data_IF_396369917941
#
_entry.id   IF_396369917941
#
_cell.length_a   1.000
_cell.length_b   1.000
_cell.length_c   1.000
_cell.angle_alpha   90.00
_cell.angle_beta   90.00
_cell.angle_gamma   90.00
#
_symmetry.space_group_name_H-M   'P 1'
#
loop_
_entity.id
_entity.type
_entity.pdbx_description
1 polymer ?
#
# COMPACT_ATOMS: atom_id res chain seq x y z
N UNK A 1 -2.88 -4.75 -8.64
CA UNK A 1 -3.20 -6.41 -8.48
C UNK A 1 -2.59 -6.70 -9.53
N UNK A 2 -2.77 -6.79 -10.85
CA UNK A 2 -2.24 -7.25 -11.89
C UNK A 2 -0.51 -7.12 -12.20
N UNK A 3 0.14 -6.47 -11.33
CA UNK A 3 1.74 -6.24 -11.54
C UNK A 3 2.06 -7.58 -10.77
N UNK A 4 2.10 -9.01 -11.64
CA UNK A 4 2.59 -10.24 -11.67
C UNK A 4 4.03 -10.42 -11.52
N UNK A 5 4.53 -11.82 -10.62
CA UNK A 5 6.23 -11.90 -10.90
C UNK A 5 6.47 -11.12 -8.93
N UNK A 6 8.15 -11.81 -9.40
CA UNK A 6 9.03 -11.12 -8.18
C UNK A 6 8.65 -9.34 -8.07
N UNK A 7 9.19 -8.99 -6.96
CA UNK A 7 9.87 -7.81 -6.87
C UNK A 7 11.14 -7.10 -8.03
N UNK A 8 11.79 -7.73 -8.30
CA UNK A 8 12.88 -8.03 -8.96
C UNK A 8 12.61 -7.76 -10.45
N UNK A 9 11.02 -7.96 -10.74
CA UNK A 9 10.99 -7.63 -12.36
C UNK A 9 10.07 -6.19 -12.43
N UNK A 10 10.41 -5.35 -11.10
CA UNK A 10 10.00 -4.28 -11.05
C UNK A 10 11.29 -3.44 -11.19
N UNK A 11 11.96 -2.75 -9.42
CA UNK A 11 12.35 -1.88 -9.95
C UNK A 11 14.71 -2.61 -10.05
N UNK A 12 14.51 -3.96 -10.10
CA UNK A 12 15.59 -4.56 -11.06
C UNK A 12 16.15 -5.61 -9.81
N UNK A 13 17.36 -6.02 -10.06
CA UNK A 13 18.22 -7.11 -9.09
C UNK A 13 19.13 -6.05 -8.39
N UNK A 14 18.90 -5.94 -7.03
CA UNK A 14 19.76 -5.04 -6.05
C UNK A 14 20.96 -5.53 -6.23
N UNK A 15 21.80 -4.58 -6.54
CA UNK A 15 23.28 -5.14 -6.75
C UNK A 15 24.15 -4.17 -5.63
N UNK A 16 24.20 -3.22 -4.97
CA UNK A 16 25.10 -2.68 -4.59
C UNK A 16 23.88 -0.59 -3.91
N UNK A 17 24.74 -0.72 -2.63
CA UNK A 17 23.96 0.44 -1.92
C UNK A 17 25.29 1.52 -2.69
N UNK A 18 24.34 2.73 -2.85
CA UNK A 18 25.59 3.68 -3.37
C UNK A 18 25.96 4.36 -2.59
N UNK A 19 24.97 4.17 -0.87
CA UNK A 19 25.43 5.45 0.07
C UNK A 19 24.59 6.29 0.51
N UNK A 20 24.73 6.58 1.67
CA UNK A 20 23.88 7.81 2.53
C UNK A 20 23.90 8.72 1.91
N UNK A 21 23.08 9.85 1.01
CA UNK A 21 23.04 10.50 0.72
C UNK A 21 23.14 11.91 1.63
N UNK A 22 23.75 12.95 1.54
CA UNK A 22 23.31 13.91 2.58
C UNK A 22 23.52 15.33 1.70
N UNK A 23 22.41 16.04 1.38
CA UNK A 23 22.29 17.33 1.09
C UNK A 23 22.44 18.20 2.00
N UNK A 24 22.98 19.20 0.78
CA UNK A 24 23.12 20.52 1.17
C UNK A 24 22.97 21.94 0.44
N UNK A 25 22.33 23.03 0.90
CA UNK A 25 22.83 24.32 0.20
C UNK A 25 23.30 25.23 0.17
N UNK A 26 23.33 25.97 -0.87
CA UNK A 26 25.18 26.58 -0.60
C UNK A 26 25.54 27.73 0.45
N UNK A 27 24.59 27.62 1.57
CA UNK A 27 25.16 28.00 3.03
C UNK A 27 25.63 27.43 3.81
N UNK A 28 25.07 25.82 2.95
CA UNK A 28 26.11 24.36 4.09
C UNK A 28 25.06 23.70 4.96
N UNK A 29 23.68 24.26 5.16
CA UNK A 29 22.68 23.99 5.41
C UNK A 29 22.01 22.39 5.40
N UNK A 30 21.80 21.36 6.27
CA UNK A 30 21.77 20.10 5.67
C UNK A 30 20.35 20.26 5.27
N UNK A 31 19.74 19.75 4.41
CA UNK A 31 18.40 19.57 3.69
C UNK A 31 18.18 17.94 3.71
N UNK A 32 16.40 17.36 3.75
CA UNK A 32 16.48 16.32 4.17
C UNK A 32 14.90 16.65 2.94
N UNK A 33 14.99 15.07 1.97
CA UNK A 33 14.60 14.82 0.95
C UNK A 33 12.72 14.20 1.52
N UNK A 34 12.04 15.24 1.26
CA UNK A 34 10.19 14.24 1.86
C UNK A 34 10.44 13.17 1.23
N UNK A 35 10.14 11.51 2.04
CA UNK A 35 9.40 10.48 1.61
C UNK A 35 8.24 10.36 0.84
N UNK A 36 8.53 9.56 -0.08
CA UNK A 36 6.97 8.91 -0.73
C UNK A 36 6.44 8.39 -0.18
N UNK A 37 5.05 8.76 0.55
CA UNK A 37 4.16 7.78 1.95
C UNK A 37 3.60 7.48 0.68
N UNK A 38 3.10 5.72 1.12
CA UNK A 38 2.50 4.48 0.35
C UNK A 38 1.57 4.63 0.17
N UNK A 39 0.55 5.85 -0.46
CA UNK A 39 -0.90 6.17 -0.56
C UNK A 39 -0.42 6.56 -2.06
N UNK A 40 0.81 7.54 -2.63
CA UNK A 40 0.96 8.00 -3.91
C UNK A 40 1.70 6.89 -4.73
N UNK A 41 1.21 7.40 -5.94
CA UNK A 41 2.01 6.55 -7.14
C UNK A 41 2.99 7.41 -7.57
N UNK A 42 2.85 8.49 -7.60
CA UNK A 42 4.24 10.02 -7.92
C UNK A 42 3.75 11.08 -6.73
N UNK A 43 5.27 11.78 -6.56
CA UNK A 43 5.22 12.41 -5.04
C UNK A 43 6.32 13.65 -5.74
N UNK A 44 5.91 14.64 -5.33
CA UNK A 44 6.72 16.39 -5.74
C UNK A 44 8.05 15.88 -4.90
N UNK A 45 9.49 16.35 -5.23
CA UNK A 45 10.71 16.63 -4.62
C UNK A 45 10.46 17.90 -4.10
N UNK A 46 10.73 17.45 -2.70
CA UNK A 46 10.71 18.77 -2.18
C UNK A 46 11.96 18.28 -0.39
N UNK A 47 12.67 19.50 -0.17
CA UNK A 47 13.72 19.28 0.74
C UNK A 47 13.48 20.79 1.76
N UNK A 48 13.83 19.89 2.68
CA UNK A 48 13.06 20.36 3.94
C UNK A 48 14.76 20.53 5.26
N UNK A 49 14.84 21.80 5.63
CA UNK A 49 15.51 21.74 6.51
C UNK A 49 15.01 21.06 7.87
N UNK A 50 16.37 20.95 9.22
CA UNK A 50 15.72 19.96 10.05
C UNK A 50 14.44 20.85 10.91
N UNK A 51 13.81 21.81 11.09
CA UNK A 51 12.93 22.10 11.42
C UNK A 51 11.64 22.32 10.35
N UNK A 52 12.33 21.56 9.05
CA UNK A 52 10.78 21.54 8.52
C UNK A 52 10.69 22.69 7.33
N UNK A 53 11.10 23.84 7.45
CA UNK A 53 10.81 24.93 6.37
C UNK A 53 11.46 24.62 5.13
N UNK A 54 10.78 24.74 3.92
CA UNK A 54 10.64 24.21 2.09
C UNK A 54 12.40 25.21 2.36
N UNK A 55 13.42 24.58 1.81
CA UNK A 55 14.60 25.02 1.03
C UNK A 55 15.01 24.81 -0.17
N UNK A 56 14.32 23.67 -0.48
CA UNK A 56 14.49 23.55 -2.08
C UNK A 56 13.45 22.35 -2.50
N UNK A 57 13.17 22.15 -4.05
CA UNK A 57 12.35 21.88 -4.79
C UNK A 57 12.67 21.16 -6.10
N UNK A 58 11.88 20.50 -6.94
CA UNK A 58 11.98 20.80 -8.27
C UNK A 58 10.76 20.83 -8.89
N UNK A 59 10.96 22.15 -9.56
CA UNK A 59 9.44 23.05 -9.84
C UNK A 59 8.94 22.36 -11.15
N UNK A 60 7.30 22.02 -11.11
CA UNK A 60 6.83 22.14 -11.89
C UNK A 60 6.25 23.21 -12.95
N UNK A 61 6.63 24.05 -12.64
CA UNK A 61 6.31 25.17 -13.78
C UNK A 61 7.47 26.01 -13.26
N UNK A 62 8.24 26.23 -14.46
CA UNK A 62 9.37 27.17 -14.17
C UNK A 62 9.60 28.82 -14.29
N UNK A 63 8.49 29.25 -14.27
CA UNK A 63 8.34 30.66 -14.62
C UNK A 63 8.62 31.85 -13.27
N UNK A 64 7.94 30.93 -12.07
CA UNK A 64 7.80 31.76 -10.72
C UNK A 64 8.82 30.72 -9.98
N UNK A 65 9.39 29.89 -10.23
CA UNK A 65 10.31 29.30 -9.59
C UNK A 65 11.48 29.85 -8.72
N UNK A 66 11.61 29.44 -6.79
CA UNK A 66 11.90 30.40 -6.14
C UNK A 66 13.05 29.44 -5.26
N UNK A 67 12.89 28.24 -5.59
CA UNK A 67 13.39 26.93 -4.66
C UNK A 67 14.21 26.06 -5.37
N UNK A 68 14.40 26.47 -6.88
CA UNK A 68 14.87 25.55 -7.42
C UNK A 68 16.50 25.31 -6.71
N UNK A 69 17.12 23.97 -7.47
CA UNK A 69 17.86 23.25 -6.90
C UNK A 69 19.60 23.79 -7.59
N UNK A 70 19.29 24.95 -8.54
CA UNK A 70 19.97 25.37 -9.05
C UNK A 70 19.81 26.99 -8.69
N UNK A 71 19.06 27.90 -8.50
CA UNK A 71 18.92 28.91 -7.63
C UNK A 71 19.50 28.94 -5.90
N UNK A 72 19.19 27.54 -5.20
CA UNK A 72 19.29 27.50 -3.72
C UNK A 72 21.04 26.52 -3.85
N UNK A 73 21.79 26.36 -5.26
CA UNK A 73 22.77 26.16 -4.81
C UNK A 73 23.18 24.39 -3.87
N UNK A 74 22.12 23.50 -4.56
CA UNK A 74 22.01 22.38 -3.67
C UNK A 74 22.70 21.10 -4.23
N UNK A 75 23.59 20.50 -3.31
CA UNK A 75 25.05 19.51 -3.46
C UNK A 75 23.93 18.12 -2.66
N UNK A 76 24.94 16.97 -3.15
CA UNK A 76 24.59 16.02 -2.87
C UNK A 76 26.13 15.38 -2.77
N UNK A 77 26.10 15.00 -1.03
CA UNK A 77 27.49 13.97 -0.80
C UNK A 77 27.04 12.74 -0.26
N UNK A 78 27.71 11.69 -0.42
CA UNK A 78 27.80 10.54 -0.07
C UNK A 78 28.37 9.98 0.68
N UNK A 79 27.63 9.11 1.73
CA UNK A 79 28.67 8.67 2.94
C UNK A 79 28.25 6.80 3.33
N UNK A 80 30.04 6.17 2.89
CA UNK A 80 29.51 4.91 2.94
C UNK A 80 28.91 4.16 1.05
N UNK A 81 29.23 3.00 1.31
CA UNK A 81 28.55 2.40 -0.05
C UNK A 81 29.56 2.88 -1.19
N UNK A 82 29.16 2.58 -2.23
CA UNK A 82 29.82 2.86 -3.72
C UNK A 82 30.24 4.18 -3.86
N UNK A 83 29.74 5.12 -3.60
CA UNK A 83 30.06 6.90 -3.79
C UNK A 83 30.49 7.12 -2.71
N UNK A 84 30.86 6.42 -1.69
CA UNK A 84 31.57 7.17 -0.72
C UNK A 84 32.68 8.21 -0.74
N UNK A 85 32.67 9.06 -0.14
CA UNK A 85 33.74 10.14 -0.86
C UNK A 85 33.00 11.59 -1.13
N UNK A 86 32.08 10.61 -2.23
CA UNK A 86 31.98 11.46 -3.55
C UNK A 86 31.10 12.72 -3.18
N UNK A 87 31.00 14.18 -3.99
CA UNK A 87 30.29 14.97 -3.89
C UNK A 87 29.73 15.71 -5.27
N UNK A 88 28.21 15.58 -5.20
CA UNK A 88 28.16 16.51 -6.50
C UNK A 88 27.31 17.73 -6.61
N UNK A 89 27.25 18.33 -7.60
CA UNK A 89 27.32 20.00 -7.70
C UNK A 89 26.48 19.57 -8.51
N UNK A 90 26.84 19.58 -9.68
CA UNK A 90 25.63 19.52 -11.18
C UNK A 90 24.52 19.48 -10.83
N UNK A 91 23.61 20.33 -11.01
CA UNK A 91 21.84 20.57 -10.32
C UNK A 91 20.95 18.84 -11.47
N UNK A 92 21.64 18.50 -12.80
CA UNK A 92 21.13 17.67 -13.12
C UNK A 92 21.03 15.84 -12.34
N UNK A 93 22.42 15.53 -11.73
CA UNK A 93 22.97 14.71 -10.71
C UNK A 93 22.28 14.79 -9.24
N UNK A 94 22.59 15.46 -9.09
CA UNK A 94 21.67 16.21 -7.53
C UNK A 94 20.10 16.13 -7.62
N UNK A 95 19.34 16.43 -8.68
CA UNK A 95 18.21 16.10 -8.91
C UNK A 95 17.93 14.60 -8.90
N UNK A 96 18.72 13.62 -9.65
CA UNK A 96 18.25 12.36 -9.84
C UNK A 96 18.69 11.70 -8.42
N UNK A 97 19.91 12.14 -7.66
CA UNK A 97 19.61 11.16 -6.25
C UNK A 97 18.79 11.69 -5.19
N UNK A 98 18.51 13.27 -5.47
CA UNK A 98 16.98 13.38 -4.48
C UNK A 98 15.80 12.51 -5.33
N UNK A 99 15.33 12.37 -6.28
CA UNK A 99 14.33 11.25 -7.31
C UNK A 99 14.13 10.45 -6.05
N UNK A 100 15.61 9.01 -6.38
CA UNK A 100 16.11 7.93 -5.78
C UNK A 100 15.73 8.24 -3.96
N UNK A 101 15.82 9.39 -3.25
CA UNK A 101 16.31 9.92 -2.21
C UNK A 101 14.49 9.86 -2.10
N UNK A 102 13.83 10.00 -2.17
CA UNK A 102 12.48 10.19 -1.97
C UNK A 102 12.12 8.59 -1.60
N UNK A 103 12.14 7.36 -1.91
CA UNK A 103 11.78 6.15 -2.14
C UNK A 103 12.78 5.34 -0.87
N UNK A 104 13.70 6.00 -0.20
CA UNK A 104 14.91 5.19 0.93
C UNK A 104 16.21 5.70 0.50
N UNK A 105 16.95 4.61 1.03
CA UNK A 105 18.05 4.57 0.78
C UNK A 105 18.39 4.63 -0.62
N UNK A 106 19.36 5.25 -1.48
CA UNK A 106 19.68 4.94 -2.58
C UNK A 106 20.10 3.64 -3.08
N UNK A 107 20.07 2.79 -3.98
CA UNK A 107 20.64 1.62 -4.52
C UNK A 107 20.95 1.42 -6.10
N UNK A 108 21.89 0.68 -6.53
CA UNK A 108 22.00 0.38 -7.76
C UNK A 108 21.15 -0.74 -7.65
N UNK A 109 20.89 -1.06 -9.32
CA UNK A 109 19.88 -2.01 -9.65
C UNK A 109 20.32 -2.51 -11.22
N UNK A 110 20.30 -3.80 -11.78
CA UNK A 110 20.23 -4.62 -13.12
C UNK A 110 18.85 -4.62 -13.54
N UNK A 111 18.66 -4.27 -14.35
CA UNK A 111 17.05 -3.83 -14.62
C UNK A 111 17.62 -4.99 -16.45
N UNK A 112 18.44 -5.28 -16.72
CA UNK A 112 18.37 -5.64 -18.01
C UNK A 112 18.11 -7.68 -17.93
N UNK A 113 19.19 -7.96 -16.30
CA UNK A 113 18.81 -9.54 -16.70
C UNK A 113 17.85 -10.43 -16.34
N UNK A 114 16.33 -9.15 -16.02
CA UNK A 114 15.05 -9.80 -16.04
C UNK A 114 13.94 -9.17 -16.66
N UNK A 115 14.73 -7.91 -17.60
CA UNK A 115 14.10 -7.08 -18.65
C UNK A 115 12.97 -7.04 -17.35
N UNK A 116 13.50 -5.64 -16.54
CA UNK A 116 12.51 -5.07 -15.47
C UNK A 116 12.07 -3.77 -15.79
N UNK A 117 10.76 -3.80 -15.50
CA UNK A 117 9.69 -2.63 -16.51
C UNK A 117 9.81 -1.04 -15.10
N UNK A 118 10.15 -1.14 -14.23
CA UNK A 118 10.66 -0.10 -13.48
C UNK A 118 9.51 -0.20 -12.46
N UNK A 119 8.75 -0.87 -12.62
CA UNK A 119 6.98 -0.62 -11.45
C UNK A 119 7.11 -1.14 -10.70
N UNK A 120 6.57 -1.10 -9.37
CA UNK A 120 7.08 -1.81 -7.67
C UNK A 120 5.76 -2.50 -8.04
N UNK A 121 6.01 -3.72 -7.70
CA UNK A 121 5.47 -5.10 -7.16
C UNK A 121 5.03 -5.50 -5.74
N UNK A 122 4.62 -6.63 -5.22
CA UNK A 122 3.97 -6.31 -3.60
C UNK A 122 4.86 -7.61 -3.60
N UNK A 123 5.53 -7.56 -2.28
CA UNK A 123 6.27 -8.86 -1.73
C UNK A 123 5.21 -10.38 -1.40
N UNK A 124 5.90 -11.29 -1.08
CA UNK A 124 5.91 -12.24 -0.70
C UNK A 124 4.26 -12.25 0.26
N UNK A 125 4.86 -11.42 1.49
CA UNK A 125 3.70 -10.84 2.15
C UNK A 125 2.63 -9.94 1.94
N UNK A 126 2.25 -9.10 0.93
CA UNK A 126 1.31 -8.81 0.92
C UNK A 126 0.55 -10.15 -0.30
N UNK A 127 1.12 -10.93 -0.99
CA UNK A 127 -0.04 -11.65 -1.87
C UNK A 127 -0.16 -12.79 -0.69
N UNK A 128 0.19 -13.01 0.69
CA UNK A 128 -0.19 -14.23 1.42
C UNK A 128 -1.82 -13.13 2.04
N UNK A 129 -1.33 -12.16 2.16
CA UNK A 129 -2.45 -11.68 3.23
C UNK A 129 -3.37 -11.37 1.87
N UNK A 130 -3.41 -10.74 1.16
CA UNK A 130 -4.05 -10.49 0.35
C UNK A 130 -5.32 -11.93 -0.10
N UNK A 131 -4.20 -12.97 -0.36
CA UNK A 131 -5.24 -14.55 -0.39
C UNK A 131 -5.79 -14.94 1.14
N UNK A 132 -5.37 -15.08 1.77
CA UNK A 132 -6.19 -15.60 3.19
C UNK A 132 -7.34 -14.39 3.48
N UNK A 133 -6.79 -13.02 3.69
CA UNK A 133 -8.13 -11.93 3.37
C UNK A 133 -9.12 -12.03 2.86
N UNK A 134 -9.03 -12.56 1.73
CA UNK A 134 -10.28 -13.09 0.35
C UNK A 134 -10.91 -14.53 1.09
N UNK A 135 -9.71 -15.41 1.01
CA UNK A 135 -10.47 -16.93 1.10
C UNK A 135 -11.18 -16.81 2.74
N UNK A 136 -10.57 -16.17 3.66
CA UNK A 136 -11.41 -16.30 5.26
C UNK A 136 -12.63 -15.34 4.89
N UNK A 137 -13.06 -14.31 4.32
CA UNK A 137 -14.36 -13.74 3.65
C UNK A 137 -15.19 -15.06 2.95
N UNK A 138 -14.82 -15.45 2.39
CA UNK A 138 -15.17 -16.89 1.59
C UNK A 138 -15.71 -17.89 2.59
N UNK A 139 -15.02 -18.57 3.29
CA UNK A 139 -15.32 -19.24 4.10
C UNK A 139 -15.78 -18.89 5.24
N UNK A 140 -16.34 -17.82 5.20
CA UNK A 140 -17.13 -17.66 6.65
C UNK A 140 -18.67 -17.76 5.86
N UNK A 141 -18.80 -17.29 4.62
CA UNK A 141 -20.15 -17.32 3.43
C UNK A 141 -20.43 -18.86 3.35
N UNK A 142 -19.16 -19.65 3.48
CA UNK A 142 -19.56 -21.12 3.11
C UNK A 142 -20.32 -21.94 4.49
N UNK A 143 -19.86 -21.36 5.46
CA UNK A 143 -19.90 -21.63 6.79
C UNK A 143 -21.54 -21.29 7.44
N UNK A 144 -21.65 -20.29 7.06
CA UNK A 144 -22.92 -19.39 7.33
C UNK A 144 -24.21 -20.33 6.24
N UNK A 145 -23.93 -21.01 5.49
CA UNK A 145 -24.84 -21.53 3.97
C UNK A 145 -24.94 -22.68 4.41
N UNK A 146 -23.56 -23.86 4.56
CA UNK A 146 -23.53 -24.92 5.57
C UNK A 146 -24.01 -25.22 7.11
N UNK A 147 -23.99 -24.27 7.54
CA UNK A 147 -24.72 -24.43 9.19
C UNK A 147 -25.75 -24.12 8.43
N UNK A 148 -26.65 -23.16 8.15
CA UNK A 148 -28.33 -22.94 7.61
C UNK A 148 -28.56 -24.50 7.23
N UNK A 149 -27.77 -25.17 6.01
CA UNK A 149 -28.49 -26.22 5.43
C UNK A 149 -28.35 -27.35 5.88
N UNK A 150 -27.59 -27.55 7.55
CA UNK A 150 -27.72 -28.87 8.24
C UNK A 150 -28.61 -28.68 9.14
N UNK A 151 -28.73 -27.54 9.72
CA UNK A 151 -30.32 -27.32 10.72
C UNK A 151 -31.39 -27.23 10.37
N UNK A 152 -31.53 -26.68 8.79
CA UNK A 152 -32.77 -26.57 8.31
C UNK A 152 -32.69 -27.87 6.79
N UNK A 153 -32.16 -28.89 7.44
CA UNK A 153 -32.48 -30.14 6.42
C UNK A 153 -34.29 -30.71 5.55
N UNK A 154 -34.59 -30.29 6.88
CA UNK A 154 -36.11 -31.35 6.42
C UNK A 154 -36.96 -29.90 5.90
N UNK A 155 -36.97 -28.82 6.15
CA UNK A 155 -37.34 -27.57 5.01
C UNK A 155 -36.80 -26.98 3.88
N UNK A 156 -35.40 -27.97 3.46
CA UNK A 156 -34.66 -27.75 2.73
C UNK A 156 -35.15 -27.59 0.57
N UNK A 157 -35.45 -28.46 0.86
CA UNK A 157 -36.97 -28.74 -0.98
C UNK A 157 -38.17 -27.88 -0.69
N UNK A 158 -38.28 -27.22 0.38
CA UNK A 158 -39.37 -26.25 0.52
C UNK A 158 -40.39 -26.50 2.18
N UNK A 159 -41.06 -26.06 2.51
CA UNK A 159 -42.09 -25.94 3.72
C UNK A 159 -43.06 -26.95 3.23
N UNK A 160 -43.55 -27.46 4.49
CA UNK A 160 -44.58 -27.84 4.39
C UNK A 160 -46.25 -27.26 4.25
N UNK A 161 -46.68 -28.20 2.88
CA UNK A 161 -48.14 -27.08 2.26
C UNK A 161 -49.26 -26.96 3.45
N UNK A 162 -49.31 -27.55 4.49
CA UNK A 162 -50.16 -27.08 5.40
C UNK A 162 -50.09 -26.91 6.90
N UNK A 163 -48.90 -25.71 6.94
CA UNK A 163 -48.49 -25.15 7.80
C UNK A 163 -49.03 -23.48 8.76
N UNK A 164 -50.15 -23.79 7.98
CA UNK A 164 -51.17 -22.19 8.49
C UNK A 164 -51.61 -21.81 9.67
N UNK A 165 -51.60 -23.32 10.65
CA UNK A 165 -52.17 -22.77 11.31
C UNK A 165 -51.00 -22.10 12.40
N UNK A 166 -50.20 -22.88 12.37
CA UNK A 166 -48.49 -22.59 13.19
C UNK A 166 -48.64 -21.23 13.47
N UNK A 167 -48.30 -20.44 12.10
CA UNK A 167 -47.93 -18.85 12.19
C UNK A 167 -48.98 -18.04 12.62
N UNK A 168 -50.16 -18.43 12.94
CA UNK A 168 -50.68 -17.40 13.25
C UNK A 168 -50.80 -16.74 14.61
N UNK A 169 -51.30 -15.96 14.74
CA UNK A 169 -50.63 -14.53 15.68
C UNK A 169 -51.69 -14.71 17.29
N UNK A 170 -51.06 -15.51 18.20
CA UNK A 170 -51.60 -15.55 19.33
C UNK A 170 -52.85 -17.04 19.33
N UNK A 171 -52.14 -17.79 18.75
CA UNK A 171 -52.87 -19.18 18.95
C UNK A 171 -52.34 -19.92 19.79
N UNK A 172 -51.34 -19.99 19.50
CA UNK A 172 -50.47 -20.76 20.98
C UNK A 172 -49.32 -19.94 22.09
N UNK A 173 -49.28 -20.40 22.96
CA UNK A 173 -48.79 -19.67 24.21
C UNK A 173 -46.87 -19.83 23.98
N UNK A 174 -46.52 -20.72 22.93
CA UNK A 174 -45.21 -21.04 22.52
C UNK A 174 -45.04 -21.07 21.53
N UNK A 175 -44.15 -20.55 20.23
CA UNK A 175 -44.01 -20.71 19.03
C UNK A 175 -43.32 -21.83 18.80
N UNK A 176 -43.72 -22.38 17.52
CA UNK A 176 -43.38 -23.81 17.09
C UNK A 176 -43.42 -24.85 17.88
N UNK A 177 -44.77 -24.57 19.28
CA UNK A 177 -45.25 -25.61 20.11
C UNK A 177 -46.31 -25.97 20.02
N UNK A 178 -47.20 -26.93 19.42
CA UNK A 178 -48.31 -27.10 19.45
C UNK A 178 -49.43 -28.20 20.76
N UNK A 179 -48.40 -28.63 21.23
CA UNK A 179 -48.90 -28.19 22.54
C UNK A 179 -49.48 -27.47 23.47
N UNK A 180 -49.30 -26.55 23.18
CA UNK A 180 -49.53 -24.87 23.78
C UNK A 180 -50.35 -24.52 23.44
N UNK A 181 -51.40 -24.92 22.26
CA UNK A 181 -52.61 -24.36 21.93
C UNK A 181 -53.57 -23.51 23.14
N UNK A 182 -53.84 -22.14 22.47
CA UNK A 182 -54.68 -21.64 23.94
C UNK A 182 -55.91 -22.05 24.27
N UNK A 183 -56.42 -22.29 25.05
CA UNK A 183 -57.80 -22.55 25.48
C UNK A 183 -58.55 -21.42 25.23
N UNK A 184 -59.53 -21.61 24.34
CA UNK A 184 -60.84 -20.54 23.92
C UNK A 184 -61.46 -20.15 25.50
N UNK A 185 -61.56 -18.69 26.12
CA UNK A 185 -62.63 -18.63 26.89
C UNK A 185 -63.48 -17.97 26.36
#
# INVERSE_FOLDING_TARGET
>A
LFRVGPMNDGDGLAQGWLGHPVFKDKDGEELFVRRLPNFFETFPVILTNADGVVKADIPFRRSESKYSFEEKGVTVSFLGGELNGQTFTKATDVKKYARKAQIGEPFEFDQETLGSDGVFRTSTRGWFTYGHACFALLFFFGHIWHGCRTLFRDVFAGIDPDLEEQVEFGLFQKLGDLSTRRKET
#
